data_IF_046282887152
#
_entry.id   IF_046282887152
#
_cell.length_a   1.000
_cell.length_b   1.000
_cell.length_c   1.000
_cell.angle_alpha   90.00
_cell.angle_beta   90.00
_cell.angle_gamma   90.00
#
_symmetry.space_group_name_H-M   'P 1'
#
loop_
_entity.id
_entity.type
_entity.pdbx_description
1 polymer ?
#
# COMPACT_ATOMS: atom_id res chain seq x y z
N UNK A 1 -4.01 53.60 -19.63
CA UNK A 1 -5.26 54.43 -18.17
C UNK A 1 -5.88 55.33 -19.21
N UNK A 2 -7.01 54.80 -19.48
CA UNK A 2 -7.92 56.42 -19.90
C UNK A 2 -7.45 57.51 -19.46
N UNK A 3 -7.23 58.97 -19.51
CA UNK A 3 -6.68 59.94 -19.58
C UNK A 3 -8.01 60.80 -18.39
N UNK A 4 -7.48 61.46 -17.33
CA UNK A 4 -8.49 61.70 -16.88
C UNK A 4 -9.09 63.43 -17.30
N UNK A 5 -9.92 63.39 -17.60
CA UNK A 5 -10.97 64.36 -17.92
C UNK A 5 -11.25 65.94 -17.00
N UNK A 6 -9.94 66.30 -16.91
CA UNK A 6 -10.28 67.65 -15.64
C UNK A 6 -11.47 68.67 -16.88
N UNK A 7 -12.31 68.75 -15.80
CA UNK A 7 -13.71 69.64 -15.98
C UNK A 7 -13.18 70.94 -15.04
N UNK A 8 -13.22 72.10 -15.95
CA UNK A 8 -13.43 73.67 -15.77
C UNK A 8 -14.08 73.25 -14.31
N UNK A 9 -13.66 74.09 -12.77
CA UNK A 9 -14.12 74.61 -11.75
C UNK A 9 -15.24 75.20 -12.31
N UNK A 10 -16.72 75.71 -11.45
CA UNK A 10 -17.53 76.50 -11.54
C UNK A 10 -16.68 77.74 -11.01
N UNK A 11 -15.53 77.83 -10.63
CA UNK A 11 -14.78 79.16 -9.81
C UNK A 11 -14.47 79.80 -11.42
N UNK A 12 -14.28 79.06 -12.52
CA UNK A 12 -13.07 79.84 -13.68
C UNK A 12 -14.42 80.18 -14.60
N UNK A 13 -15.65 79.79 -14.36
CA UNK A 13 -16.68 80.63 -14.88
C UNK A 13 -17.34 82.38 -14.42
N UNK A 14 -16.89 83.37 -15.49
CA UNK A 14 -17.12 84.55 -14.85
C UNK A 14 -18.73 84.88 -13.92
N UNK A 15 -18.61 85.06 -13.08
CA UNK A 15 -19.85 85.20 -12.15
C UNK A 15 -20.57 86.42 -12.39
N UNK A 16 -20.18 87.55 -13.18
CA UNK A 16 -20.65 88.47 -13.67
C UNK A 16 -20.90 88.91 -14.78
N UNK A 17 -21.94 89.12 -15.61
CA UNK A 17 -21.56 89.51 -16.75
C UNK A 17 -21.29 91.26 -17.37
N UNK A 18 -21.07 92.22 -16.30
CA UNK A 18 -20.96 93.02 -16.57
C UNK A 18 -20.08 93.78 -17.40
N UNK A 19 -18.43 92.71 -17.48
CA UNK A 19 -17.05 93.22 -18.16
C UNK A 19 -17.26 92.61 -19.25
N UNK A 20 -18.05 91.62 -19.77
CA UNK A 20 -17.67 90.25 -20.97
C UNK A 20 -18.33 91.00 -21.73
N UNK A 21 -18.11 91.22 -23.18
CA UNK A 21 -18.68 91.38 -24.73
C UNK A 21 -19.56 90.66 -24.86
N UNK A 22 -20.62 91.17 -26.07
CA UNK A 22 -21.75 90.03 -26.28
C UNK A 22 -21.14 88.36 -26.79
N UNK A 23 -19.67 88.82 -27.18
CA UNK A 23 -19.24 87.42 -28.09
C UNK A 23 -18.67 86.52 -27.43
N UNK A 24 -17.93 87.20 -26.19
CA UNK A 24 -17.26 86.43 -24.86
C UNK A 24 -18.73 85.75 -23.88
N UNK A 25 -19.60 86.75 -24.10
CA UNK A 25 -20.92 86.37 -23.04
C UNK A 25 -21.52 84.74 -23.45
N UNK A 26 -21.55 85.05 -25.20
CA UNK A 26 -22.34 83.46 -25.45
C UNK A 26 -20.94 82.69 -25.67
N UNK A 27 -19.90 82.86 -25.82
CA UNK A 27 -18.75 81.92 -25.74
C UNK A 27 -18.76 81.17 -24.43
N UNK A 28 -18.65 81.87 -23.16
CA UNK A 28 -18.93 81.19 -22.16
C UNK A 28 -20.09 80.21 -21.72
N UNK A 29 -21.26 81.10 -22.32
CA UNK A 29 -22.49 80.14 -22.26
C UNK A 29 -22.52 78.55 -22.54
N UNK A 30 -22.03 78.54 -23.97
CA UNK A 30 -21.67 77.35 -24.52
C UNK A 30 -20.82 76.64 -23.65
N UNK A 31 -19.61 76.95 -23.69
CA UNK A 31 -18.64 76.28 -22.91
C UNK A 31 -19.50 75.95 -21.31
N UNK A 32 -19.85 76.78 -20.40
CA UNK A 32 -20.56 75.95 -19.66
C UNK A 32 -21.81 74.80 -19.25
N UNK A 33 -22.31 75.38 -20.62
CA UNK A 33 -23.38 74.28 -21.14
C UNK A 33 -22.90 72.90 -21.81
N UNK A 34 -21.82 73.18 -22.55
CA UNK A 34 -21.05 71.62 -23.05
C UNK A 34 -20.15 70.77 -21.34
N UNK A 35 -19.75 71.82 -20.52
CA UNK A 35 -19.32 71.15 -19.29
C UNK A 35 -20.29 70.53 -18.51
N UNK A 36 -21.23 71.57 -18.26
CA UNK A 36 -22.23 70.83 -17.93
C UNK A 36 -22.90 69.29 -18.16
N UNK A 37 -23.13 69.76 -19.81
CA UNK A 37 -23.59 68.29 -20.38
C UNK A 37 -22.59 67.10 -20.33
N UNK A 38 -21.38 67.05 -20.21
CA UNK A 38 -20.81 66.42 -19.99
C UNK A 38 -20.46 65.69 -18.60
N UNK A 39 -20.33 66.89 -17.86
CA UNK A 39 -19.98 66.46 -16.57
C UNK A 39 -21.37 65.67 -16.04
N UNK A 40 -22.28 65.68 -16.52
CA UNK A 40 -23.52 64.97 -16.09
C UNK A 40 -23.38 63.72 -16.84
N UNK A 41 -23.45 63.58 -17.83
CA UNK A 41 -23.07 62.29 -18.92
C UNK A 41 -22.21 61.48 -17.58
N UNK A 42 -20.68 61.56 -17.72
CA UNK A 42 -20.39 61.26 -16.85
C UNK A 42 -20.33 60.87 -15.18
N UNK A 43 -21.28 61.94 -14.58
CA UNK A 43 -21.75 60.86 -13.18
C UNK A 43 -22.89 60.08 -13.64
N UNK A 44 -23.70 60.12 -14.30
CA UNK A 44 -24.49 59.31 -15.11
C UNK A 44 -23.83 57.65 -15.44
N UNK A 45 -22.71 57.47 -15.86
CA UNK A 45 -22.06 56.58 -16.16
C UNK A 45 -21.44 56.16 -14.88
N UNK A 46 -20.83 57.09 -14.25
CA UNK A 46 -20.19 56.23 -12.70
C UNK A 46 -21.15 56.15 -12.10
N UNK A 47 -22.13 56.42 -11.53
CA UNK A 47 -23.48 55.66 -10.81
C UNK A 47 -24.05 54.48 -11.52
N UNK A 48 -24.30 54.44 -12.95
CA UNK A 48 -24.17 52.83 -13.42
C UNK A 48 -23.29 52.27 -13.11
N UNK A 49 -21.70 52.93 -13.20
CA UNK A 49 -20.78 51.09 -12.58
C UNK A 49 -20.60 50.82 -11.68
N UNK A 50 -20.94 51.91 -10.49
CA UNK A 50 -20.99 51.74 -9.32
C UNK A 50 -22.10 51.24 -9.15
N UNK A 51 -23.08 50.85 -9.63
CA UNK A 51 -23.95 49.71 -9.26
C UNK A 51 -24.28 48.32 -9.94
N UNK A 52 -23.57 48.52 -10.88
CA UNK A 52 -22.95 46.99 -11.70
C UNK A 52 -22.02 46.59 -10.92
N UNK A 53 -20.66 47.49 -10.20
CA UNK A 53 -19.51 46.62 -9.39
C UNK A 53 -20.71 46.18 -7.74
N UNK A 54 -21.15 46.84 -7.53
CA UNK A 54 -22.61 46.18 -6.61
C UNK A 54 -22.78 45.03 -6.81
N UNK A 55 -23.15 45.24 -7.85
CA UNK A 55 -24.23 43.74 -8.05
C UNK A 55 -23.42 42.72 -8.00
N UNK A 56 -22.17 42.66 -8.89
CA UNK A 56 -20.94 41.58 -8.99
C UNK A 56 -20.45 41.49 -8.02
N UNK A 57 -20.50 42.22 -6.77
CA UNK A 57 -20.01 41.70 -5.51
C UNK A 57 -21.11 40.95 -4.94
N UNK A 58 -22.22 40.88 -4.87
CA UNK A 58 -23.33 40.35 -4.44
C UNK A 58 -22.97 38.98 -4.93
N UNK A 59 -22.82 38.90 -6.50
CA UNK A 59 -22.60 37.84 -7.13
C UNK A 59 -21.44 36.80 -6.39
N UNK A 60 -20.33 37.56 -6.30
CA UNK A 60 -19.30 36.94 -6.22
C UNK A 60 -18.89 36.17 -4.65
N UNK A 61 -19.91 37.12 -3.64
CA UNK A 61 -20.01 36.70 -2.48
C UNK A 61 -20.88 35.44 -2.25
N UNK A 62 -21.91 35.25 -2.76
CA UNK A 62 -22.71 34.44 -3.27
C UNK A 62 -21.92 33.26 -3.76
N UNK A 63 -21.12 33.11 -4.77
CA UNK A 63 -20.34 31.94 -5.36
C UNK A 63 -19.26 31.67 -4.39
N UNK A 64 -18.80 32.50 -3.73
CA UNK A 64 -17.68 32.52 -2.49
C UNK A 64 -18.39 31.03 -1.19
N UNK A 65 -19.55 31.85 -0.92
CA UNK A 65 -20.67 31.19 0.16
C UNK A 65 -21.05 29.37 -0.39
N UNK A 66 -21.34 29.63 -1.95
CA UNK A 66 -21.55 28.41 -2.28
C UNK A 66 -20.13 26.96 -2.34
N UNK A 67 -19.01 27.94 -2.84
CA UNK A 67 -17.55 27.42 -3.02
C UNK A 67 -17.21 26.71 -1.23
N UNK A 68 -17.22 27.47 -0.28
CA UNK A 68 -17.02 27.40 0.83
C UNK A 68 -17.74 26.38 1.42
N UNK A 69 -19.28 26.26 0.94
CA UNK A 69 -19.83 25.02 1.57
C UNK A 69 -19.49 23.56 0.32
N UNK A 70 -19.16 23.44 -0.54
CA UNK A 70 -18.73 22.24 -1.34
C UNK A 70 -17.30 22.34 -0.90
N UNK A 71 -16.65 22.62 -0.34
CA UNK A 71 -15.31 22.73 0.58
C UNK A 71 -15.15 21.94 2.01
N UNK A 72 -16.20 22.25 2.45
CA UNK A 72 -16.74 21.64 3.96
C UNK A 72 -17.56 20.06 3.58
N UNK A 73 -17.99 19.92 2.49
CA UNK A 73 -18.90 18.67 1.97
C UNK A 73 -17.26 17.72 1.84
N UNK A 74 -16.42 18.01 1.34
CA UNK A 74 -15.46 17.41 0.44
C UNK A 74 -14.18 17.17 1.56
N UNK A 75 -14.07 18.34 2.73
CA UNK A 75 -13.31 17.38 3.97
C UNK A 75 -14.32 16.53 4.71
N UNK A 76 -15.35 16.48 4.90
CA UNK A 76 -15.83 15.30 5.64
C UNK A 76 -16.12 14.27 4.69
N UNK A 77 -16.07 13.96 3.62
CA UNK A 77 -15.98 13.42 2.78
C UNK A 77 -14.78 12.32 2.99
N UNK A 78 -13.50 13.59 2.47
CA UNK A 78 -12.32 13.16 3.15
C UNK A 78 -12.25 12.24 4.38
N UNK A 79 -12.19 13.23 5.27
CA UNK A 79 -12.11 12.53 7.41
C UNK A 79 -12.89 10.63 6.75
N UNK A 80 -13.80 11.18 6.04
CA UNK A 80 -14.70 9.40 6.02
C UNK A 80 -13.96 8.55 5.53
N UNK A 81 -13.15 9.27 4.17
CA UNK A 81 -12.26 8.07 3.41
C UNK A 81 -10.84 7.81 4.31
N UNK A 82 -10.15 8.70 5.08
CA UNK A 82 -9.54 8.31 6.19
C UNK A 82 -10.08 7.63 7.39
N UNK A 83 -10.94 7.41 7.98
CA UNK A 83 -11.27 6.70 8.59
C UNK A 83 -12.09 5.08 8.00
N UNK A 84 -12.01 5.28 6.90
CA UNK A 84 -12.52 3.99 6.19
C UNK A 84 -11.01 2.81 5.79
N UNK A 85 -9.91 3.77 5.65
CA UNK A 85 -8.68 3.29 5.48
C UNK A 85 -7.88 2.97 6.55
N UNK A 86 -7.69 3.89 7.79
CA UNK A 86 -7.70 3.77 8.83
C UNK A 86 -7.97 1.81 9.53
N UNK A 87 -9.33 1.83 8.92
CA UNK A 87 -9.95 0.31 9.30
C UNK A 87 -9.94 -0.63 8.31
N UNK A 88 -9.47 -0.36 7.39
CA UNK A 88 -9.44 -1.33 6.65
C UNK A 88 -7.58 -1.66 6.82
N UNK A 89 -6.56 -0.89 7.21
CA UNK A 89 -5.64 -1.18 7.66
C UNK A 89 -5.35 -2.28 9.08
N UNK A 90 -6.29 -1.65 9.84
CA UNK A 90 -6.13 -2.84 10.89
C UNK A 90 -6.68 -4.21 10.36
N UNK A 91 -7.79 -4.11 9.41
CA UNK A 91 -8.27 -5.06 9.05
C UNK A 91 -7.13 -5.77 8.05
N UNK A 92 -6.52 -5.31 7.33
CA UNK A 92 -5.62 -6.37 7.06
C UNK A 92 -4.51 -6.73 7.84
N UNK A 93 -3.65 -6.03 9.07
CA UNK A 93 -3.17 -6.18 9.85
C UNK A 93 -3.60 -7.46 10.64
N UNK A 94 -4.63 -7.69 10.56
CA UNK A 94 -5.26 -8.72 11.56
C UNK A 94 -5.10 -9.94 10.53
N UNK A 95 -5.50 -9.87 9.69
CA UNK A 95 -4.76 -10.99 8.73
C UNK A 95 -3.78 -11.58 8.44
N UNK A 96 -2.69 -10.50 8.26
CA UNK A 96 -1.70 -10.79 8.28
C UNK A 96 -0.63 -11.70 9.55
N UNK A 97 -1.62 -11.51 10.70
CA UNK A 97 -1.50 -12.23 12.01
C UNK A 97 -1.79 -13.31 11.82
N UNK A 98 -3.10 -13.73 11.15
CA UNK A 98 -4.00 -15.33 11.51
C UNK A 98 -3.08 -15.73 10.15
N UNK A 99 -2.62 -15.23 9.31
CA UNK A 99 -1.86 -15.72 8.45
C UNK A 99 0.15 -16.45 8.65
N UNK A 100 0.49 -15.60 9.64
CA UNK A 100 1.33 -16.02 9.85
C UNK A 100 1.17 -17.17 10.95
N UNK A 101 0.06 -17.47 11.88
CA UNK A 101 -0.52 -18.65 12.67
C UNK A 101 -0.61 -19.91 11.72
N UNK A 102 -1.41 -19.73 10.77
CA UNK A 102 -1.60 -20.55 9.99
C UNK A 102 -0.31 -20.99 9.33
N UNK A 103 0.60 -20.58 9.10
CA UNK A 103 1.80 -20.99 8.30
C UNK A 103 3.07 -21.42 9.61
N UNK A 104 2.68 -21.33 10.94
CA UNK A 104 3.05 -22.27 11.73
C UNK A 104 3.01 -23.24 11.94
N UNK A 105 1.31 -23.19 12.01
CA UNK A 105 0.40 -24.59 12.13
C UNK A 105 0.72 -26.41 10.92
N UNK A 106 1.27 -25.44 9.32
CA UNK A 106 1.28 -25.80 8.18
C UNK A 106 3.18 -26.20 8.37
N UNK A 107 3.84 -25.47 8.99
CA UNK A 107 5.09 -26.05 9.39
C UNK A 107 4.78 -27.07 10.42
N UNK A 108 4.46 -27.03 11.66
CA UNK A 108 4.66 -27.98 12.30
C UNK A 108 3.73 -29.38 11.89
N UNK A 109 2.56 -29.24 11.17
CA UNK A 109 2.11 -30.46 10.62
C UNK A 109 2.98 -30.84 9.49
N UNK A 110 4.05 -30.15 8.85
CA UNK A 110 4.52 -30.81 8.07
C UNK A 110 5.99 -31.44 8.53
N UNK A 111 6.59 -30.70 9.83
CA UNK A 111 7.47 -31.46 10.25
C UNK A 111 6.75 -33.21 10.76
N UNK A 112 5.64 -33.42 11.39
CA UNK A 112 4.96 -34.22 11.86
C UNK A 112 4.99 -35.20 10.57
N UNK A 113 4.56 -34.63 9.60
CA UNK A 113 4.52 -35.90 8.79
C UNK A 113 5.66 -36.37 8.14
N UNK A 114 6.79 -35.47 8.22
CA UNK A 114 8.43 -35.86 8.05
C UNK A 114 8.84 -36.78 8.70
N UNK A 115 8.42 -36.89 10.18
CA UNK A 115 8.52 -38.02 11.54
C UNK A 115 8.28 -39.14 11.04
N UNK A 116 7.08 -38.68 11.07
CA UNK A 116 6.00 -39.89 10.69
C UNK A 116 6.35 -41.32 9.14
N UNK A 117 6.83 -40.18 8.13
CA UNK A 117 7.23 -40.85 7.23
C UNK A 117 8.85 -41.67 7.55
N UNK A 118 9.55 -40.84 8.05
CA UNK A 118 10.62 -41.20 9.04
C UNK A 118 10.48 -42.63 9.74
N UNK A 119 9.36 -42.70 10.76
CA UNK A 119 9.41 -43.89 11.59
C UNK A 119 8.90 -44.86 10.56
N UNK A 120 8.06 -44.99 9.67
CA UNK A 120 7.02 -45.94 8.96
C UNK A 120 8.77 -46.09 7.94
N UNK A 121 9.32 -45.64 7.30
CA UNK A 121 10.35 -46.07 6.92
C UNK A 121 11.51 -46.93 7.43
N UNK A 122 11.65 -47.07 8.62
CA UNK A 122 12.35 -47.47 10.03
C UNK A 122 11.85 -48.58 10.20
N UNK A 123 10.43 -48.53 10.23
CA UNK A 123 9.85 -50.02 10.54
C UNK A 123 9.94 -50.93 8.89
N UNK A 124 9.91 -50.55 8.00
CA UNK A 124 9.80 -50.89 6.81
C UNK A 124 10.78 -51.31 6.32
N UNK A 125 12.25 -50.94 7.06
CA UNK A 125 13.37 -52.14 6.91
C UNK A 125 13.32 -52.72 7.72
N UNK A 126 13.16 -52.49 9.36
CA UNK A 126 13.05 -54.14 9.98
C UNK A 126 12.27 -54.84 9.55
N UNK A 127 10.83 -54.64 8.77
CA UNK A 127 9.96 -55.78 8.43
C UNK A 127 11.19 -57.00 7.53
N UNK A 128 11.84 -55.78 6.41
CA UNK A 128 12.33 -56.31 5.38
C UNK A 128 13.40 -57.11 5.69
N UNK A 129 14.19 -56.76 6.99
CA UNK A 129 15.46 -57.39 7.75
C UNK A 129 15.06 -58.83 8.08
N UNK A 130 13.77 -58.40 9.01
CA UNK A 130 13.36 -59.77 9.71
C UNK A 130 13.01 -60.72 8.53
N UNK A 131 12.13 -60.22 7.32
CA UNK A 131 11.98 -61.11 6.05
C UNK A 131 12.99 -61.67 5.63
N UNK A 132 14.26 -60.73 5.17
CA UNK A 132 15.34 -61.53 4.92
C UNK A 132 16.28 -62.96 5.62
N UNK A 133 15.91 -62.39 6.64
CA UNK A 133 16.32 -63.54 8.08
C UNK A 133 15.85 -64.55 8.18
N UNK A 134 14.51 -64.37 7.86
CA UNK A 134 13.93 -65.49 8.05
C UNK A 134 14.09 -66.65 6.18
N UNK A 135 13.81 -65.88 5.01
CA UNK A 135 14.42 -66.17 3.87
C UNK A 135 15.72 -67.15 3.70
N UNK A 136 16.61 -66.64 4.52
CA UNK A 136 18.28 -67.26 4.51
C UNK A 136 17.87 -68.23 5.45
N UNK A 137 17.11 -68.36 6.47
CA UNK A 137 16.91 -69.74 7.06
C UNK A 137 16.10 -70.40 6.39
N UNK A 138 15.21 -70.40 5.43
CA UNK A 138 14.67 -71.09 5.16
C UNK A 138 15.34 -71.85 3.86
N UNK A 139 16.56 -71.22 2.91
CA UNK A 139 17.59 -71.60 1.85
C UNK A 139 18.07 -72.78 2.37
N UNK A 140 18.44 -72.83 3.93
CA UNK A 140 20.09 -73.57 4.65
C UNK A 140 19.18 -75.28 5.15
N UNK A 141 19.34 -75.95 4.46
CA UNK A 141 18.98 -77.30 4.48
C UNK A 141 20.27 -78.39 5.73
N UNK A 142 20.01 -78.33 6.63
CA UNK A 142 20.70 -79.43 7.98
C UNK A 142 20.29 -79.27 9.45
N UNK A 143 19.69 -80.53 9.79
CA UNK A 143 18.81 -80.59 11.43
C UNK A 143 19.95 -79.35 12.29
N UNK A 144 21.71 -79.63 12.36
CA UNK A 144 22.70 -79.02 12.93
C UNK A 144 21.95 -77.30 12.73
N UNK A 145 21.95 -76.68 11.56
CA UNK A 145 21.19 -75.30 11.02
C UNK A 145 19.77 -75.09 12.23
N UNK A 146 19.03 -75.72 12.07
CA UNK A 146 17.51 -75.28 12.84
C UNK A 146 17.47 -75.03 14.13
N UNK A 147 18.57 -75.27 15.26
CA UNK A 147 18.88 -74.30 16.57
C UNK A 147 19.13 -73.21 16.67
N UNK A 148 20.51 -73.15 15.78
CA UNK A 148 21.00 -71.84 15.37
C UNK A 148 20.14 -70.84 14.49
N UNK A 149 18.92 -71.30 13.45
CA UNK A 149 17.95 -70.91 12.64
C UNK A 149 16.94 -70.36 13.94
N UNK A 150 16.36 -71.34 15.23
CA UNK A 150 15.44 -70.42 15.73
C UNK A 150 16.67 -69.16 17.14
N UNK A 151 17.41 -69.56 17.30
CA UNK A 151 17.92 -68.56 17.95
C UNK A 151 17.89 -67.78 17.28
N UNK A 152 18.60 -67.31 16.24
CA UNK A 152 18.75 -66.29 15.29
C UNK A 152 17.22 -65.31 15.06
N UNK A 153 16.20 -66.16 14.37
CA UNK A 153 14.77 -65.82 14.44
C UNK A 153 14.26 -65.05 15.73
N UNK A 154 14.23 -66.38 16.84
CA UNK A 154 14.02 -65.35 18.03
C UNK A 154 14.98 -64.25 18.48
N UNK A 155 16.28 -63.86 18.06
CA UNK A 155 17.22 -62.97 18.13
C UNK A 155 16.79 -61.24 18.07
N UNK A 156 16.72 -61.75 16.40
CA UNK A 156 15.92 -60.21 15.30
C UNK A 156 14.14 -60.41 15.92
N UNK A 157 13.49 -60.99 16.18
CA UNK A 157 12.19 -60.92 16.92
C UNK A 157 12.38 -60.61 18.09
N UNK A 158 12.98 -61.02 19.16
CA UNK A 158 12.99 -59.83 19.90
C UNK A 158 13.76 -58.50 19.99
N UNK A 159 15.04 -57.94 18.78
CA UNK A 159 14.81 -57.08 18.82
C UNK A 159 14.07 -56.28 18.24
N UNK A 160 13.18 -56.36 16.95
CA UNK A 160 11.92 -56.15 16.83
C UNK A 160 10.64 -55.80 17.94
N UNK A 161 10.66 -56.94 18.87
CA UNK A 161 10.04 -56.02 20.48
C UNK A 161 10.34 -55.13 21.25
N UNK A 162 11.58 -55.51 21.56
CA UNK A 162 12.34 -54.58 22.25
C UNK A 162 12.62 -53.42 21.79
N UNK A 163 12.95 -52.77 20.81
CA UNK A 163 13.89 -51.71 20.68
C UNK A 163 12.56 -51.04 20.00
N UNK A 164 13.01 -49.60 20.84
CA UNK A 164 12.68 -48.08 20.61
C UNK A 164 12.39 -47.87 19.27
N UNK A 165 11.69 -47.38 18.68
CA UNK A 165 11.46 -46.75 17.15
C UNK A 165 12.48 -45.21 17.11
N UNK A 166 12.18 -45.07 18.12
CA UNK A 166 13.38 -44.10 18.39
C UNK A 166 14.52 -43.94 18.41
N UNK A 167 15.38 -45.23 18.89
CA UNK A 167 16.97 -45.17 18.91
C UNK A 167 17.14 -45.65 18.02
N UNK A 168 16.40 -46.28 16.56
CA UNK A 168 17.16 -46.65 15.12
C UNK A 168 16.69 -45.34 14.45
N UNK A 169 16.16 -44.40 14.87
CA UNK A 169 15.78 -43.44 13.65
C UNK A 169 17.51 -42.58 14.38
N UNK A 170 17.77 -42.72 15.12
CA UNK A 170 19.02 -41.60 15.72
C UNK A 170 20.41 -42.26 15.32
N UNK A 171 20.30 -44.06 14.52
CA UNK A 171 21.03 -44.90 14.35
C UNK A 171 21.49 -44.62 12.86
N UNK A 172 19.88 -44.44 12.44
CA UNK A 172 19.96 -44.26 11.04
C UNK A 172 20.64 -43.03 10.33
N UNK A 173 20.05 -41.81 11.11
CA UNK A 173 20.76 -40.72 10.57
C UNK A 173 22.30 -40.08 11.06
N UNK A 174 22.76 -41.26 11.40
CA UNK A 174 24.81 -41.46 12.45
C UNK A 174 25.15 -41.99 11.09
N UNK A 175 24.53 -43.57 10.37
CA UNK A 175 25.21 -43.98 9.31
C UNK A 175 24.90 -42.60 8.00
N UNK A 176 24.01 -42.08 7.69
CA UNK A 176 23.89 -41.19 6.58
C UNK A 176 24.72 -39.86 7.15
N UNK A 177 24.79 -39.46 8.05
CA UNK A 177 25.99 -38.22 8.48
C UNK A 177 27.42 -38.61 8.19
N UNK A 178 27.47 -39.77 8.40
CA UNK A 178 29.08 -39.93 8.15
C UNK A 178 29.74 -40.33 6.78
N UNK A 179 29.06 -39.92 5.75
CA UNK A 179 29.99 -39.47 4.65
C UNK A 179 30.70 -38.24 4.42
N UNK A 180 32.19 -38.15 3.90
CA UNK A 180 33.17 -37.10 4.52
C UNK A 180 32.67 -35.81 3.27
N UNK A 181 31.65 -35.85 2.50
CA UNK A 181 31.95 -34.81 1.23
C UNK A 181 30.80 -33.91 1.09
N UNK A 182 30.32 -33.37 2.36
CA UNK A 182 29.59 -32.62 2.49
C UNK A 182 29.93 -31.42 3.53
N UNK A 183 31.45 -30.69 3.42
CA UNK A 183 31.85 -29.51 3.29
C UNK A 183 31.72 -28.19 2.37
N UNK A 184 30.47 -28.56 1.94
CA UNK A 184 30.31 -26.98 1.08
C UNK A 184 30.55 -25.87 1.36
N UNK A 185 31.39 -25.00 1.72
CA UNK A 185 31.11 -23.72 2.66
C UNK A 185 30.46 -22.58 1.31
N UNK A 186 29.35 -21.83 2.27
CA UNK A 186 28.87 -21.23 1.27
C UNK A 186 29.36 -19.84 0.87
N UNK A 187 30.70 -20.08 0.99
CA UNK A 187 31.22 -19.01 -0.03
C UNK A 187 31.62 -18.89 -1.57
N UNK A 188 30.91 -19.76 -2.11
CA UNK A 188 31.11 -20.05 -4.05
C UNK A 188 29.37 -20.02 -4.86
N UNK A 189 28.83 -20.41 -4.27
CA UNK A 189 27.30 -19.58 -4.64
C UNK A 189 27.00 -18.48 -5.20
N UNK A 190 28.24 -17.75 -6.01
CA UNK A 190 27.73 -16.44 -6.45
C UNK A 190 28.91 -16.42 -7.85
N UNK A 191 29.66 -16.92 -8.03
CA UNK A 191 30.52 -16.32 -9.25
C UNK A 191 30.62 -17.01 -10.43
N UNK A 192 29.41 -17.89 -10.72
CA UNK A 192 29.40 -18.50 -11.72
C UNK A 192 28.46 -18.03 -12.69
N UNK A 193 27.25 -16.86 -12.78
CA UNK A 193 26.36 -16.65 -13.00
C UNK A 193 26.94 -15.36 -14.44
N UNK A 194 27.71 -14.40 -14.24
CA UNK A 194 28.59 -13.69 -15.13
C UNK A 194 28.82 -13.91 -16.09
N UNK A 195 30.27 -14.94 -16.41
CA UNK A 195 31.00 -14.84 -17.28
C UNK A 195 30.25 -15.87 -18.87
N UNK A 196 29.01 -15.66 -19.33
CA UNK A 196 28.48 -16.31 -20.24
C UNK A 196 28.01 -15.03 -20.88
N UNK A 197 28.92 -14.04 -21.81
CA UNK A 197 28.61 -13.34 -22.49
C UNK A 197 28.87 -13.87 -23.60
#
# INVERSE_FOLDING_TARGET
>A
MPEFKEYRSVTEFPAKAENLTHEELIANYYDLRNTYRSLTSSRGQLVRRQREAKEKIVVLNQDIREKIKQLETLEQEKQEIERILERRNFELQQKDIQKQELQQELNTITTEIISLKEERQAITNMIQNLKNTYDDVQGTNGIMGTFERLQNIMRAVKIFFTTDIGELIKQQNSEMNSNPDSQENSRTIGKNLLDNK
#
